data_IF_532789574303
#
_entry.id   IF_532789574303
#
_cell.length_a   1.000
_cell.length_b   1.000
_cell.length_c   1.000
_cell.angle_alpha   90.00
_cell.angle_beta   90.00
_cell.angle_gamma   90.00
#
_symmetry.space_group_name_H-M   'P 1'
#
loop_
_entity.id
_entity.type
_entity.pdbx_description
1 polymer ?
#
# COMPACT_ATOMS: atom_id res chain seq x y z
N UNK A 1 29.08 6.94 -19.87
CA UNK A 1 28.58 6.94 -18.22
C UNK A 1 27.88 4.97 -17.97
N UNK A 2 28.69 4.11 -17.48
CA UNK A 2 28.06 2.84 -17.07
C UNK A 2 26.94 3.20 -16.84
N UNK A 3 25.82 2.32 -17.17
CA UNK A 3 24.36 2.48 -16.54
C UNK A 3 24.63 0.96 -15.76
N UNK A 4 24.80 1.05 -14.73
CA UNK A 4 24.65 -0.31 -13.83
C UNK A 4 23.29 -0.86 -13.44
N UNK A 5 23.19 -1.84 -14.08
CA UNK A 5 21.77 -2.27 -13.90
C UNK A 5 21.80 -3.26 -13.14
N UNK A 6 20.52 -3.01 -12.14
CA UNK A 6 20.16 -3.73 -10.88
C UNK A 6 19.19 -5.05 -10.95
N UNK A 7 19.17 -5.97 -9.73
CA UNK A 7 18.01 -6.80 -9.86
C UNK A 7 17.71 -6.83 -8.25
N UNK A 8 16.56 -6.70 -7.70
CA UNK A 8 16.27 -6.74 -6.47
C UNK A 8 15.43 -8.41 -6.76
N UNK A 9 15.61 -8.98 -5.78
CA UNK A 9 15.52 -10.92 -5.61
C UNK A 9 15.14 -10.94 -3.91
N UNK A 10 14.17 -11.38 -3.85
CA UNK A 10 14.01 -11.85 -2.55
C UNK A 10 13.68 -13.82 -2.24
N UNK A 11 14.66 -13.91 -1.10
CA UNK A 11 14.33 -15.43 -0.31
C UNK A 11 13.67 -15.41 0.96
N UNK A 12 13.06 -16.34 1.48
CA UNK A 12 12.44 -17.07 2.40
C UNK A 12 12.70 -18.12 2.81
N UNK A 13 12.88 -18.14 4.42
CA UNK A 13 13.08 -19.68 5.02
C UNK A 13 11.61 -20.45 4.64
N UNK A 14 11.43 -21.39 5.62
CA UNK A 14 10.43 -22.28 5.53
C UNK A 14 9.71 -21.31 6.72
N UNK A 15 8.25 -21.22 6.16
CA UNK A 15 7.02 -20.44 6.98
C UNK A 15 7.39 -21.82 9.00
N UNK A 16 7.20 -20.93 9.62
CA UNK A 16 7.32 -21.68 11.16
C UNK A 16 5.79 -21.49 11.42
N UNK A 17 5.30 -22.50 12.01
CA UNK A 17 3.71 -22.80 12.65
C UNK A 17 3.70 -22.67 14.26
N UNK A 18 5.16 -22.16 15.03
CA UNK A 18 5.48 -21.65 16.10
C UNK A 18 5.50 -19.71 15.68
N UNK A 19 3.94 -19.28 16.02
CA UNK A 19 3.74 -18.14 16.63
C UNK A 19 4.11 -17.87 17.91
N UNK A 20 4.72 -17.57 18.23
CA UNK A 20 5.35 -17.32 19.94
C UNK A 20 4.63 -15.85 19.44
N UNK A 21 3.66 -15.52 20.54
CA UNK A 21 3.14 -13.42 20.48
C UNK A 21 4.48 -13.00 21.12
N UNK A 22 5.22 -12.48 20.22
CA UNK A 22 6.28 -11.38 19.92
C UNK A 22 5.87 -10.14 19.84
N UNK A 23 6.24 -9.56 21.48
CA UNK A 23 5.80 -7.64 21.64
C UNK A 23 5.51 -7.08 19.98
N UNK A 24 4.50 -7.00 19.67
CA UNK A 24 4.62 -5.57 18.31
C UNK A 24 4.23 -6.58 17.62
N UNK A 25 3.53 -8.06 17.50
CA UNK A 25 3.64 -8.89 16.41
C UNK A 25 1.93 -8.48 16.29
N UNK A 26 1.17 -8.72 15.16
CA UNK A 26 -0.28 -8.75 14.63
C UNK A 26 -0.65 -10.36 15.15
N UNK A 27 -1.78 -10.68 15.77
CA UNK A 27 -2.24 -12.12 15.76
C UNK A 27 -3.01 -12.36 15.17
N UNK A 28 -2.28 -13.46 14.69
CA UNK A 28 -2.88 -14.79 12.96
C UNK A 28 -2.05 -15.00 11.89
N UNK A 29 -0.87 -13.80 11.75
CA UNK A 29 -0.33 -12.96 11.07
C UNK A 29 1.16 -14.19 10.99
N UNK A 30 1.36 -14.89 10.13
CA UNK A 30 2.54 -16.00 10.14
C UNK A 30 4.05 -15.74 10.89
N UNK A 31 4.50 -16.24 10.86
CA UNK A 31 5.81 -16.11 11.20
C UNK A 31 7.08 -16.50 10.09
N UNK A 32 7.85 -16.13 9.73
CA UNK A 32 9.41 -16.59 8.33
C UNK A 32 10.56 -16.34 9.26
N UNK A 33 11.19 -17.18 9.86
CA UNK A 33 12.72 -16.98 10.35
C UNK A 33 13.05 -15.94 9.56
N UNK A 34 13.47 -16.29 8.48
CA UNK A 34 14.08 -15.11 7.71
C UNK A 34 13.63 -15.10 6.38
N UNK A 35 13.73 -13.51 6.46
CA UNK A 35 12.90 -13.01 4.75
C UNK A 35 14.55 -12.37 4.46
N UNK A 36 15.01 -12.50 2.68
CA UNK A 36 16.38 -11.42 2.72
C UNK A 36 15.72 -11.14 1.14
N UNK A 37 15.86 -9.33 1.02
CA UNK A 37 16.20 -9.01 -0.18
C UNK A 37 17.61 -8.72 -0.57
N UNK A 38 18.21 -9.26 -2.11
CA UNK A 38 19.52 -9.13 -2.49
C UNK A 38 19.20 -8.20 -3.63
N UNK A 39 20.52 -7.07 -3.49
CA UNK A 39 20.67 -6.25 -4.55
C UNK A 39 21.66 -6.77 -5.19
N UNK A 40 21.03 -7.54 -6.59
CA UNK A 40 22.25 -7.89 -7.33
C UNK A 40 22.69 -6.74 -8.70
N UNK A 41 23.89 -7.13 -8.99
CA UNK A 41 24.45 -6.40 -10.35
C UNK A 41 24.11 -7.96 -11.33
N UNK A 42 23.00 -7.21 -12.26
CA UNK A 42 22.28 -7.84 -13.57
C UNK A 42 23.80 -8.63 -14.68
N UNK A 43 24.45 -7.63 -14.90
CA UNK A 43 26.14 -8.05 -15.68
C UNK A 43 26.85 -9.55 -15.69
N UNK A 44 27.37 -8.88 -14.18
CA UNK A 44 28.28 -10.46 -13.69
C UNK A 44 27.39 -11.38 -12.77
N UNK A 45 26.04 -10.71 -12.15
CA UNK A 45 25.22 -11.50 -11.05
C UNK A 45 25.71 -11.70 -9.97
N UNK A 46 26.81 -10.98 -9.34
CA UNK A 46 27.34 -9.96 -7.89
C UNK A 46 26.04 -9.62 -6.91
N UNK A 47 25.97 -9.90 -5.98
CA UNK A 47 25.08 -9.52 -4.55
C UNK A 47 25.90 -8.64 -4.28
N UNK A 48 25.53 -6.93 -4.48
CA UNK A 48 26.11 -6.12 -3.39
C UNK A 48 25.57 -5.50 -2.05
N UNK A 49 24.22 -5.95 -2.06
CA UNK A 49 24.02 -5.64 -1.05
C UNK A 49 22.62 -6.58 -0.53
N UNK A 50 22.11 -6.68 0.97
CA UNK A 50 21.50 -7.43 1.51
C UNK A 50 20.35 -6.82 2.53
N UNK A 51 19.27 -6.68 2.38
CA UNK A 51 18.29 -6.52 4.37
C UNK A 51 17.48 -7.84 4.05
N UNK A 52 17.95 -7.96 5.14
CA UNK A 52 17.37 -9.59 6.03
C UNK A 52 16.51 -8.68 6.92
N UNK A 53 15.04 -9.53 7.57
CA UNK A 53 13.94 -9.50 7.77
C UNK A 53 14.08 -10.59 9.14
N UNK A 54 13.88 -10.63 9.95
CA UNK A 54 14.00 -11.74 10.90
C UNK A 54 12.36 -11.93 11.75
N UNK A 55 11.84 -13.08 12.01
CA UNK A 55 10.57 -13.60 12.41
C UNK A 55 9.63 -12.61 12.29
N UNK A 56 9.83 -12.25 10.75
CA UNK A 56 8.71 -11.43 9.97
C UNK A 56 7.63 -12.25 9.31
N UNK A 57 6.25 -11.51 8.63
CA UNK A 57 5.87 -11.94 7.41
C UNK A 57 5.63 -10.41 6.29
N UNK A 58 6.36 -10.98 4.98
CA UNK A 58 6.29 -10.30 4.12
C UNK A 58 5.83 -11.02 3.19
N UNK A 59 4.48 -10.58 2.24
CA UNK A 59 4.17 -11.71 1.26
C UNK A 59 4.75 -11.32 -0.05
N UNK A 60 5.33 -11.55 0.12
CA UNK A 60 6.71 -12.43 -1.61
C UNK A 60 5.42 -12.72 -2.77
N UNK A 61 4.49 -13.62 -2.51
CA UNK A 61 3.43 -13.79 -3.53
C UNK A 61 3.32 -13.25 -4.61
N UNK A 62 3.33 -13.19 -5.68
CA UNK A 62 3.31 -12.18 -6.87
C UNK A 62 3.99 -10.48 -6.11
N UNK A 63 4.79 -10.30 -5.66
CA UNK A 63 5.11 -9.32 -5.37
C UNK A 63 4.02 -8.28 -4.51
N UNK A 64 3.34 -8.86 -3.85
CA UNK A 64 2.40 -8.01 -2.75
C UNK A 64 2.76 -7.46 -1.62
N UNK A 65 4.05 -7.47 -1.02
CA UNK A 65 5.18 -7.18 0.02
C UNK A 65 6.33 -6.06 -0.25
N UNK A 66 5.99 -5.90 -1.95
CA UNK A 66 7.12 -5.31 -1.62
C UNK A 66 6.98 -4.02 -3.51
N UNK A 67 7.12 -2.98 -3.21
CA UNK A 67 6.96 -2.08 -4.66
C UNK A 67 8.18 -1.00 -5.01
N UNK A 68 8.66 -1.35 -6.02
CA UNK A 68 9.77 -0.41 -6.21
C UNK A 68 9.04 0.98 -7.62
N UNK A 69 9.62 2.15 -7.01
CA UNK A 69 9.37 3.12 -7.88
C UNK A 69 10.88 4.02 -8.20
N UNK A 70 11.00 4.06 -9.18
CA UNK A 70 12.42 4.46 -9.57
C UNK A 70 13.67 3.96 -8.37
N UNK A 71 14.04 4.44 -7.91
CA UNK A 71 15.34 4.08 -6.85
C UNK A 71 14.55 3.70 -5.25
N UNK A 72 13.56 4.12 -5.11
CA UNK A 72 12.64 3.94 -3.98
C UNK A 72 12.04 2.69 -3.96
N UNK A 73 12.15 1.81 -2.62
CA UNK A 73 11.48 0.52 -2.68
C UNK A 73 10.94 1.09 -1.39
N UNK A 74 9.96 0.04 -1.39
CA UNK A 74 8.99 -0.02 -0.22
C UNK A 74 8.47 -1.37 0.17
N UNK A 75 8.78 -1.62 1.16
CA UNK A 75 8.76 -3.65 1.72
C UNK A 75 7.71 -3.22 3.12
N UNK A 76 6.54 -4.30 3.04
CA UNK A 76 5.34 -4.53 3.84
C UNK A 76 5.76 -5.28 5.02
N UNK A 77 6.24 -5.09 6.32
CA UNK A 77 6.63 -5.78 7.16
C UNK A 77 4.67 -5.94 7.92
N UNK A 78 4.03 -7.50 7.09
CA UNK A 78 2.50 -7.45 7.86
C UNK A 78 2.48 -7.68 9.21
N UNK A 79 3.86 -8.33 9.64
CA UNK A 79 3.45 -8.92 11.06
C UNK A 79 3.57 -7.81 12.26
N UNK A 80 4.62 -6.77 11.74
CA UNK A 80 4.95 -5.68 12.85
C UNK A 80 4.70 -4.35 12.37
N UNK A 81 3.70 -4.53 11.18
CA UNK A 81 2.75 -3.34 10.78
C UNK A 81 3.91 -2.00 10.47
N UNK A 82 4.58 -2.29 9.64
CA UNK A 82 5.97 -0.96 9.23
C UNK A 82 5.72 -1.24 7.61
N UNK A 83 6.17 -0.30 7.31
CA UNK A 83 5.97 0.06 5.67
C UNK A 83 8.53 0.13 5.95
N UNK A 84 9.04 -0.46 5.69
CA UNK A 84 10.35 0.21 5.37
C UNK A 84 10.52 1.18 3.96
N UNK A 85 11.31 2.22 3.84
CA UNK A 85 11.35 2.89 2.68
C UNK A 85 12.72 2.76 2.25
N UNK A 86 13.27 2.04 1.44
CA UNK A 86 14.56 1.95 0.73
C UNK A 86 15.32 2.75 -0.18
N UNK A 87 16.30 3.00 -0.50
CA UNK A 87 17.03 3.98 -1.49
C UNK A 87 18.16 2.86 -1.91
N UNK A 88 17.92 2.72 -3.62
CA UNK A 88 18.55 1.61 -4.21
C UNK A 88 19.34 3.30 -5.00
N UNK A 89 21.06 3.00 -4.06
CA UNK A 89 22.08 3.59 -4.37
C UNK A 89 22.58 3.45 -5.84
N UNK A 90 23.58 4.10 -6.74
CA UNK A 90 24.26 3.73 -7.66
C UNK A 90 25.58 3.12 -7.19
N UNK A 91 26.23 3.40 -6.25
CA UNK A 91 27.26 2.75 -5.64
C UNK A 91 27.25 1.47 -5.22
N UNK A 92 25.81 0.90 -5.61
CA UNK A 92 24.73 -0.59 -5.49
C UNK A 92 24.52 -1.04 -3.73
N UNK A 93 24.17 0.37 -2.92
CA UNK A 93 23.44 0.08 -1.62
C UNK A 93 22.06 -0.08 -1.43
N UNK A 94 21.41 -1.03 -0.64
CA UNK A 94 20.02 -0.48 -0.30
C UNK A 94 20.36 0.26 1.37
N UNK A 95 19.32 1.36 1.58
CA UNK A 95 19.78 2.67 2.50
C UNK A 95 18.40 2.90 3.00
N UNK A 96 17.80 2.08 3.99
CA UNK A 96 16.61 2.64 4.84
C UNK A 96 17.01 3.93 5.31
N UNK A 97 16.12 4.61 4.25
CA UNK A 97 15.56 6.35 4.46
C UNK A 97 14.66 6.15 5.56
N UNK A 98 13.83 5.84 5.49
CA UNK A 98 12.17 5.35 6.67
C UNK A 98 11.50 4.26 6.89
N UNK A 99 11.25 4.45 8.06
CA UNK A 99 10.21 3.47 8.59
C UNK A 99 9.10 4.03 9.13
N UNK A 100 8.33 3.39 8.30
CA UNK A 100 6.29 4.15 8.83
C UNK A 100 5.25 2.88 9.69
N UNK A 101 5.35 3.11 10.62
CA UNK A 101 4.43 2.56 10.96
C UNK A 101 3.89 3.08 12.61
N UNK A 102 4.64 1.80 13.59
CA UNK A 102 4.07 2.71 14.98
C UNK A 102 5.43 4.13 15.41
N UNK A 103 5.71 4.62 14.52
CA UNK A 103 6.27 5.87 14.28
C UNK A 103 6.53 6.16 13.00
N UNK A 104 6.41 7.61 12.54
CA UNK A 104 6.09 8.16 11.18
C UNK A 104 7.44 8.97 10.85
N UNK A 105 7.65 9.93 12.24
CA UNK A 105 9.36 10.74 12.12
C UNK A 105 10.32 9.96 13.03
N UNK A 106 11.42 10.06 13.00
CA UNK A 106 12.70 9.60 14.12
C UNK A 106 12.57 9.91 14.92
N UNK A 107 12.04 11.36 15.34
CA UNK A 107 12.13 12.07 16.59
C UNK A 107 10.85 11.80 17.21
N UNK A 108 9.96 10.88 16.85
CA UNK A 108 8.38 10.22 17.55
C UNK A 108 8.86 9.32 18.82
N UNK A 109 10.08 8.67 18.73
CA UNK A 109 10.44 7.69 19.66
C UNK A 109 10.53 8.46 21.33
N UNK A 110 11.33 9.34 21.10
CA UNK A 110 11.59 10.38 21.75
C UNK A 110 10.40 11.31 22.54
N UNK A 111 9.70 11.15 21.74
CA UNK A 111 7.84 11.85 22.35
C UNK A 111 7.55 11.03 23.06
N UNK A 112 7.18 9.73 23.00
CA UNK A 112 6.61 9.07 23.51
C UNK A 112 7.17 8.41 24.92
N UNK A 113 8.60 8.26 24.69
CA UNK A 113 9.14 7.74 25.79
C UNK A 113 9.09 9.02 27.10
N UNK A 114 9.37 10.04 26.50
CA UNK A 114 9.00 11.52 27.81
C UNK A 114 7.42 11.41 28.06
N UNK A 115 6.25 10.62 27.51
CA UNK A 115 4.64 10.71 27.43
C UNK A 115 4.60 9.77 28.85
N UNK A 116 5.21 8.92 28.60
CA UNK A 116 5.47 7.16 29.44
C UNK A 116 5.75 7.51 30.56
N UNK A 117 6.96 8.28 30.89
CA UNK A 117 6.74 8.53 32.20
C UNK A 117 6.17 9.75 32.87
N UNK A 118 4.70 10.35 32.70
CA UNK A 118 3.69 11.18 32.98
C UNK A 118 2.56 9.90 33.52
N UNK A 119 2.97 9.10 33.95
CA UNK A 119 1.60 8.04 34.45
C UNK A 119 -0.08 7.72 33.65
N UNK A 120 0.34 8.30 32.88
CA UNK A 120 -1.10 7.83 32.14
C UNK A 120 -1.04 6.50 31.31
N UNK A 121 -1.31 5.51 32.04
CA UNK A 121 -1.11 4.25 31.06
C UNK A 121 -2.35 3.79 30.52
N UNK A 122 -2.72 5.04 29.10
CA UNK A 122 -3.29 4.30 28.38
C UNK A 122 -3.02 3.94 27.45
N UNK A 123 -3.00 2.57 26.37
CA UNK A 123 -3.26 2.50 25.44
C UNK A 123 -2.98 3.41 24.43
N UNK A 124 -1.69 4.16 24.23
CA UNK A 124 -1.44 5.54 22.69
C UNK A 124 -1.45 4.18 21.92
N UNK A 125 -2.74 4.66 20.69
CA UNK A 125 -2.06 4.11 19.11
C UNK A 125 -1.47 5.02 18.68
N UNK A 126 -0.07 5.02 18.37
CA UNK A 126 1.28 5.80 18.11
C UNK A 126 0.66 5.91 16.32
N UNK A 127 1.60 6.39 15.53
CA UNK A 127 1.98 6.55 14.22
C UNK A 127 1.13 6.66 13.30
N UNK A 128 1.01 5.81 11.97
CA UNK A 128 0.00 5.73 11.21
C UNK A 128 -1.15 5.39 11.45
N UNK A 129 -1.73 4.33 12.52
CA UNK A 129 -2.78 4.27 12.84
C UNK A 129 -3.50 5.63 13.43
N UNK A 130 -3.06 6.64 14.12
CA UNK A 130 -3.49 7.28 14.81
C UNK A 130 -3.81 8.85 14.14
N UNK A 131 -2.58 8.69 12.75
CA UNK A 131 -2.94 10.08 12.03
C UNK A 131 -4.48 9.17 11.07
N UNK A 132 -4.59 7.97 10.65
CA UNK A 132 -5.64 7.04 10.14
C UNK A 132 -6.72 7.79 10.73
N UNK A 133 -7.34 7.52 12.04
CA UNK A 133 -8.06 7.65 13.20
C UNK A 133 -8.45 9.24 13.07
N UNK A 134 -7.31 10.10 13.36
CA UNK A 134 -7.72 11.37 13.28
C UNK A 134 -8.16 12.17 11.98
N UNK A 135 -7.78 11.61 10.91
CA UNK A 135 -8.43 11.92 9.64
C UNK A 135 -9.76 11.34 9.29
N UNK A 136 -10.36 10.54 9.98
CA UNK A 136 -11.11 9.85 9.96
C UNK A 136 -12.38 10.78 10.50
N UNK A 137 -11.88 11.22 11.95
CA UNK A 137 -12.60 11.66 12.71
C UNK A 137 -13.09 13.12 12.39
N UNK A 138 -11.56 14.02 11.67
CA UNK A 138 -11.93 15.44 11.28
C UNK A 138 -12.91 15.46 10.20
N UNK A 139 -12.87 14.36 9.03
CA UNK A 139 -13.75 13.87 8.13
C UNK A 139 -15.09 13.87 8.50
N UNK A 140 -15.40 13.26 9.19
CA UNK A 140 -16.91 13.04 9.76
C UNK A 140 -17.16 14.17 10.50
N UNK A 141 -16.40 14.97 11.38
CA UNK A 141 -16.72 16.60 12.16
C UNK A 141 -17.16 17.16 11.26
N UNK A 142 -16.15 17.12 10.22
CA UNK A 142 -16.27 18.87 9.08
C UNK A 142 -17.68 18.00 8.02
N UNK A 143 -18.17 16.92 7.75
CA UNK A 143 -18.93 16.43 6.97
C UNK A 143 -20.63 17.63 7.69
N UNK A 144 -20.89 17.69 8.82
CA UNK A 144 -22.71 18.21 9.13
C UNK A 144 -22.27 19.44 10.06
N UNK A 145 -22.54 20.42 9.21
CA UNK A 145 -22.67 22.07 9.73
C UNK A 145 -23.25 21.91 11.00
N UNK A 146 -24.41 21.43 10.72
CA UNK A 146 -25.06 21.28 12.45
C UNK A 146 -24.79 20.55 13.53
N UNK A 147 -24.38 21.12 14.72
CA UNK A 147 -23.87 21.16 15.81
C UNK A 147 -24.80 19.70 16.68
N UNK A 148 -26.18 19.86 16.09
CA UNK A 148 -26.75 18.27 17.16
C UNK A 148 -26.55 17.41 16.12
N UNK A 149 -26.80 17.51 15.46
CA UNK A 149 -26.60 16.42 13.83
C UNK A 149 -25.20 15.83 14.23
N UNK A 150 -23.98 16.88 14.41
CA UNK A 150 -22.65 16.23 14.39
C UNK A 150 -22.46 15.15 15.61
N UNK A 151 -23.11 15.12 16.63
CA UNK A 151 -22.50 14.43 17.35
C UNK A 151 -23.59 13.12 17.02
N UNK A 152 -24.31 13.28 16.53
CA UNK A 152 -25.36 11.88 16.53
C UNK A 152 -24.28 11.11 15.58
N UNK A 153 -24.20 11.64 14.17
CA UNK A 153 -23.28 11.46 13.26
C UNK A 153 -21.84 10.74 13.63
N UNK A 154 -21.63 11.53 14.23
CA UNK A 154 -19.82 10.97 14.37
C UNK A 154 -20.32 9.71 15.55
N UNK A 155 -21.24 9.79 16.44
CA UNK A 155 -21.71 8.54 16.87
C UNK A 155 -22.18 7.11 16.13
N UNK A 156 -22.36 7.23 15.36
CA UNK A 156 -23.20 6.47 14.06
C UNK A 156 -22.20 5.97 13.10
N UNK A 157 -21.07 6.93 12.86
CA UNK A 157 -20.27 7.03 11.54
C UNK A 157 -18.23 6.49 12.06
N UNK A 158 -18.33 7.26 13.29
CA UNK A 158 -16.86 7.08 14.12
C UNK A 158 -17.28 5.88 15.22
N UNK A 159 -17.68 6.10 16.18
CA UNK A 159 -17.79 5.70 17.59
C UNK A 159 -17.99 4.33 17.65
N UNK A 160 -19.14 4.08 17.04
CA UNK A 160 -19.31 2.61 16.59
C UNK A 160 -18.79 1.41 15.87
N UNK A 161 -17.98 2.14 14.65
CA UNK A 161 -16.59 1.46 14.13
C UNK A 161 -15.64 1.81 14.55
N UNK A 162 -15.05 2.48 15.74
CA UNK A 162 -14.18 2.99 16.49
C UNK A 162 -12.96 1.59 16.58
N UNK A 163 -13.34 0.06 16.80
CA UNK A 163 -12.69 -0.98 17.50
C UNK A 163 -12.29 -1.75 15.88
N UNK A 164 -13.66 -1.20 14.54
CA UNK A 164 -13.06 -2.09 13.29
C UNK A 164 -11.98 -1.24 12.78
N UNK A 165 -11.83 0.14 13.04
CA UNK A 165 -10.53 1.01 12.64
C UNK A 165 -9.61 0.95 13.40
N UNK A 166 -9.58 0.22 14.90
CA UNK A 166 -8.45 0.09 14.99
C UNK A 166 -7.44 -0.82 14.63
N UNK A 167 -8.08 -2.13 14.31
CA UNK A 167 -8.19 -3.30 14.03
C UNK A 167 -7.40 -3.69 12.27
N UNK A 168 -7.55 -2.17 12.00
CA UNK A 168 -7.37 -2.42 10.56
C UNK A 168 -5.68 -2.36 10.30
N UNK A 169 -5.20 -3.49 9.88
CA UNK A 169 -3.83 -3.23 9.36
C UNK A 169 -3.29 -3.13 7.60
N UNK A 170 -2.40 -2.53 7.61
CA UNK A 170 -1.47 -2.50 6.50
C UNK A 170 -1.81 -3.60 5.77
N UNK A 171 -2.20 -3.50 4.42
CA UNK A 171 -2.04 -5.23 3.66
C UNK A 171 -0.75 -4.76 2.50
N UNK A 172 -1.27 -3.70 1.75
CA UNK A 172 -0.22 -3.58 0.80
C UNK A 172 0.01 -1.96 0.44
N UNK A 173 0.77 -1.57 -0.27
CA UNK A 173 1.42 -0.19 -0.43
C UNK A 173 2.13 -0.39 -1.70
N UNK A 174 1.95 0.60 -2.43
CA UNK A 174 2.56 1.45 -3.86
C UNK A 174 3.24 2.82 -3.62
N UNK A 175 3.71 3.13 -3.66
CA UNK A 175 4.14 4.38 -4.12
C UNK A 175 3.43 4.94 -5.18
N UNK A 176 2.80 6.06 -5.04
CA UNK A 176 1.89 7.50 -6.41
C UNK A 176 3.24 8.32 -6.84
N UNK A 177 4.04 8.91 -6.20
CA UNK A 177 5.29 9.73 -6.58
C UNK A 177 6.41 9.39 -5.73
N UNK A 178 7.17 10.12 -5.17
CA UNK A 178 8.51 9.84 -4.11
C UNK A 178 8.03 10.06 -2.81
N UNK A 179 6.88 10.94 -2.75
CA UNK A 179 6.30 11.65 -1.40
C UNK A 179 5.38 10.89 -1.38
N UNK A 180 4.34 10.36 -1.85
CA UNK A 180 3.40 9.78 -1.71
C UNK A 180 3.31 8.38 -1.92
N UNK A 181 2.62 7.40 -0.90
CA UNK A 181 2.22 6.34 -0.43
C UNK A 181 0.72 6.25 -0.84
N UNK A 182 0.51 5.29 -1.33
CA UNK A 182 -0.81 4.87 -1.87
C UNK A 182 -0.92 3.37 -0.78
N UNK A 183 -1.74 3.19 0.12
CA UNK A 183 -2.03 2.31 1.54
C UNK A 183 -3.29 1.38 1.63
N UNK A 184 -3.47 0.13 1.58
CA UNK A 184 -4.76 -0.30 1.74
C UNK A 184 -4.12 -0.70 3.01
N UNK A 185 -5.54 -0.28 3.46
CA UNK A 185 -5.79 -1.16 4.76
C UNK A 185 -6.98 -1.84 4.86
N UNK A 186 -6.75 -3.06 5.82
CA UNK A 186 -8.10 -4.09 5.84
C UNK A 186 -7.71 -4.97 6.81
N UNK A 187 -8.94 -5.55 7.23
CA UNK A 187 -9.02 -6.97 8.30
C UNK A 187 -7.57 -7.59 8.26
N UNK A 188 -7.22 -8.65 9.19
CA UNK A 188 -6.25 -9.44 9.17
C UNK A 188 -6.80 -11.17 8.47
N UNK A 189 -8.10 -11.19 8.63
CA UNK A 189 -8.49 -12.07 7.90
C UNK A 189 -8.32 -12.16 6.36
N UNK A 190 -8.42 -10.67 5.68
CA UNK A 190 -8.95 -10.37 4.48
C UNK A 190 -8.06 -11.66 3.18
N UNK A 191 -7.08 -11.63 3.87
CA UNK A 191 -6.50 -12.55 3.03
C UNK A 191 -6.15 -14.04 3.18
N UNK A 192 -7.12 -14.55 3.76
CA UNK A 192 -7.41 -16.20 4.27
C UNK A 192 -8.81 -16.84 3.65
N UNK A 193 -9.83 -15.35 3.77
CA UNK A 193 -11.13 -15.99 3.66
C UNK A 193 -11.19 -15.82 2.35
N UNK A 194 -12.25 -16.90 1.56
CA UNK A 194 -12.56 -16.64 -0.10
C UNK A 194 -13.95 -15.79 -0.04
N UNK A 195 -14.45 -14.97 0.96
CA UNK A 195 -16.03 -14.61 1.11
C UNK A 195 -15.61 -13.48 0.86
N UNK A 196 -15.71 -12.14 -0.62
CA UNK A 196 -15.17 -11.29 -1.24
C UNK A 196 -16.00 -10.21 -0.80
N UNK A 197 -17.01 -10.43 -0.07
CA UNK A 197 -18.41 -8.93 0.01
C UNK A 197 -18.24 -7.86 1.14
N UNK A 198 -17.33 -9.15 2.60
CA UNK A 198 -17.55 -7.83 3.89
C UNK A 198 -16.39 -7.55 4.00
N UNK A 199 -15.31 -7.79 3.19
CA UNK A 199 -14.26 -7.04 4.64
C UNK A 199 -13.88 -5.48 3.95
N UNK A 200 -14.55 -5.03 5.17
CA UNK A 200 -13.83 -3.33 5.48
C UNK A 200 -12.53 -3.51 5.22
N UNK A 201 -12.36 -2.39 3.86
CA UNK A 201 -11.03 -1.97 3.21
C UNK A 201 -10.96 -1.05 3.01
N UNK A 202 -9.75 0.15 3.51
CA UNK A 202 -9.92 1.70 2.71
C UNK A 202 -8.57 1.74 2.48
N UNK A 203 -8.67 2.42 1.41
CA UNK A 203 -7.52 3.10 0.49
C UNK A 203 -7.02 4.60 1.11
N UNK A 204 -5.78 4.82 1.51
CA UNK A 204 -5.48 5.95 2.04
C UNK A 204 -4.05 6.92 1.06
N UNK A 205 -4.30 7.53 1.03
CA UNK A 205 -3.03 8.33 0.42
C UNK A 205 -2.11 8.86 1.64
N UNK A 206 -0.58 8.56 2.20
CA UNK A 206 -0.41 9.13 2.97
C UNK A 206 0.71 10.21 2.61
N UNK A 207 0.96 10.78 2.98
CA UNK A 207 2.87 11.96 2.58
C UNK A 207 3.53 11.59 3.57
N UNK A 208 4.42 11.41 3.22
CA UNK A 208 5.82 10.95 3.91
C UNK A 208 6.42 12.15 4.31
N UNK A 209 6.64 12.95 3.62
CA UNK A 209 7.44 14.58 3.87
C UNK A 209 6.37 15.17 5.12
N UNK A 210 5.43 15.45 5.00
CA UNK A 210 4.22 15.66 6.05
C UNK A 210 3.98 14.90 7.08
N UNK A 211 3.77 13.99 6.75
CA UNK A 211 3.29 12.64 7.85
C UNK A 211 1.68 12.35 8.15
N UNK A 212 0.76 13.17 6.80
CA UNK A 212 -0.27 13.13 6.63
C UNK A 212 -1.13 12.42 6.07
N UNK A 213 -2.28 12.05 6.40
CA UNK A 213 -3.46 11.49 5.34
C UNK A 213 -3.97 12.56 4.64
N UNK A 214 -3.55 12.46 3.13
CA UNK A 214 -4.16 13.62 2.80
C UNK A 214 -5.35 13.15 2.34
N UNK A 215 -5.61 11.78 1.74
CA UNK A 215 -7.23 11.71 1.43
C UNK A 215 -7.28 9.84 1.80
N UNK A 216 -8.68 9.40 2.57
CA UNK A 216 -9.35 8.46 2.22
C UNK A 216 -10.56 7.67 2.07
N UNK A 217 -10.33 6.67 1.32
CA UNK A 217 -11.60 6.18 0.08
C UNK A 217 -11.73 4.35 0.57
N UNK A 218 -13.13 4.38 0.45
CA UNK A 218 -13.62 2.77 0.63
C UNK A 218 -13.71 2.20 -0.26
N UNK A 219 -13.51 1.02 -0.74
CA UNK A 219 -13.39 0.18 -1.44
C UNK A 219 -14.49 -0.17 -2.43
N UNK A 220 -15.39 0.53 -2.12
CA UNK A 220 -16.60 0.70 -2.98
C UNK A 220 -16.79 2.68 -3.19
N UNK A 221 -16.07 3.14 -3.15
CA UNK A 221 -15.59 4.39 -3.58
C UNK A 221 -15.69 4.62 -4.83
N UNK A 222 -17.36 5.48 -5.52
CA UNK A 222 -17.20 5.48 -7.11
C UNK A 222 -16.23 7.05 -7.25
N UNK A 223 -15.95 7.73 -6.53
CA UNK A 223 -14.78 8.88 -6.50
C UNK A 223 -13.42 8.23 -6.37
N UNK A 224 -13.13 7.30 -5.98
CA UNK A 224 -11.74 6.60 -5.99
C UNK A 224 -11.43 5.68 -7.86
N UNK A 225 -12.65 5.32 -7.83
CA UNK A 225 -12.93 4.32 -9.40
C UNK A 225 -12.60 5.69 -10.49
N UNK A 226 -13.41 6.29 -10.58
CA UNK A 226 -13.34 7.57 -11.22
C UNK A 226 -12.05 8.08 -11.49
N UNK A 227 -10.94 8.62 -10.14
CA UNK A 227 -9.87 8.64 -10.43
C UNK A 227 -9.16 7.44 -10.77
N UNK A 228 -9.02 6.58 -10.81
CA UNK A 228 -8.40 5.16 -10.90
C UNK A 228 -8.82 5.06 -12.63
N UNK A 229 -9.86 5.29 -13.20
CA UNK A 229 -10.72 5.31 -14.57
C UNK A 229 -9.43 6.41 -15.39
N UNK A 230 -9.37 7.55 -14.69
CA UNK A 230 -8.79 8.87 -15.67
C UNK A 230 -7.54 8.91 -15.51
N UNK A 231 -6.83 8.43 -14.08
CA UNK A 231 -5.28 8.55 -14.04
C UNK A 231 -4.79 6.89 -14.39
N UNK A 232 -5.07 5.49 -14.55
CA UNK A 232 -4.73 4.34 -14.55
C UNK A 232 -3.47 4.32 -14.88
N UNK A 233 -2.46 4.85 -15.88
CA UNK A 233 -1.37 4.96 -16.33
C UNK A 233 -0.07 5.16 -14.91
N UNK A 234 -0.41 6.29 -13.86
CA UNK A 234 -0.12 6.59 -12.67
C UNK A 234 0.29 5.84 -11.62
N UNK A 235 -1.04 5.00 -12.06
CA UNK A 235 -0.77 3.28 -10.89
C UNK A 235 0.13 2.29 -10.78
N UNK A 236 0.77 3.11 -12.16
CA UNK A 236 1.79 2.14 -12.58
C UNK A 236 3.01 2.67 -12.67
N UNK A 237 4.15 1.93 -12.15
CA UNK A 237 5.48 2.47 -12.87
C UNK A 237 5.83 3.00 -14.33
N UNK A 238 5.93 4.41 -14.04
CA UNK A 238 5.73 5.00 -15.22
C UNK A 238 6.61 4.71 -16.45
N UNK A 239 6.50 4.18 -17.77
CA UNK A 239 7.78 4.26 -18.54
C UNK A 239 7.85 5.17 -19.04
N UNK A 240 7.42 6.62 -18.97
CA UNK A 240 7.41 7.35 -20.00
C UNK A 240 8.74 7.55 -20.38
N UNK A 241 9.96 7.50 -20.31
CA UNK A 241 11.32 7.95 -20.38
C UNK A 241 11.62 6.95 -22.15
N UNK A 242 10.71 5.57 -21.49
CA UNK A 242 10.96 4.43 -22.75
C UNK A 242 10.01 5.03 -24.28
N UNK A 243 10.96 4.84 -24.62
CA UNK A 243 10.05 4.81 -26.49
C UNK A 243 8.88 3.26 -27.08
N UNK A 244 9.77 2.29 -26.24
CA UNK A 244 8.24 1.10 -25.74
C UNK A 244 7.25 1.51 -24.81
N UNK A 245 7.61 2.27 -24.03
CA UNK A 245 6.09 2.56 -23.49
C UNK A 245 4.51 2.71 -24.11
N UNK A 246 5.10 3.58 -25.09
CA UNK A 246 4.43 3.78 -26.44
C UNK A 246 3.07 2.78 -26.76
N UNK A 247 3.29 1.70 -26.86
CA UNK A 247 2.41 0.37 -27.40
C UNK A 247 1.41 -0.15 -26.20
N UNK A 248 2.14 0.45 -25.25
CA UNK A 248 0.88 0.22 -23.80
C UNK A 248 -0.49 0.99 -23.78
N UNK A 249 -1.39 0.01 -24.30
CA UNK A 249 -2.36 1.04 -24.34
C UNK A 249 -3.38 0.31 -23.10
N UNK A 250 -4.03 1.41 -22.22
CA UNK A 250 -4.61 1.30 -21.49
C UNK A 250 -5.95 2.39 -21.47
N UNK A 251 -7.06 2.08 -20.86
CA UNK A 251 -8.39 2.94 -20.78
C UNK A 251 -7.87 4.70 -20.44
N UNK A 252 -7.02 4.85 -19.94
CA UNK A 252 -6.39 6.28 -19.69
C UNK A 252 -5.77 6.64 -21.02
N UNK A 253 -5.27 6.21 -21.75
CA UNK A 253 -4.77 6.42 -23.03
C UNK A 253 -5.16 6.03 -24.36
N UNK A 254 -6.12 4.76 -24.58
CA UNK A 254 -6.64 4.21 -25.34
C UNK A 254 -8.07 4.43 -25.65
N UNK A 255 -8.89 4.83 -26.35
CA UNK A 255 -10.35 4.86 -26.59
C UNK A 255 -10.71 3.69 -26.81
N UNK A 256 -10.46 2.93 -27.47
CA UNK A 256 -10.76 1.48 -27.35
C UNK A 256 -10.62 0.67 -26.24
N UNK A 257 -9.70 0.64 -25.68
CA UNK A 257 -9.50 0.29 -24.14
C UNK A 257 -10.67 0.88 -23.13
N UNK A 258 -11.11 2.46 -23.62
CA UNK A 258 -12.12 2.98 -22.72
C UNK A 258 -13.29 1.80 -23.20
N UNK A 259 -13.50 1.90 -24.41
CA UNK A 259 -14.40 1.87 -24.41
C UNK A 259 -15.06 0.18 -24.35
N UNK A 260 -13.85 -0.23 -24.14
CA UNK A 260 -14.41 -1.79 -24.11
C UNK A 260 -14.40 -1.89 -22.36
N UNK A 261 -13.85 -1.07 -21.39
CA UNK A 261 -13.92 -0.91 -20.03
C UNK A 261 -15.78 -0.31 -19.23
N UNK A 262 -16.29 0.60 -20.51
CA UNK A 262 -17.29 1.25 -20.22
C UNK A 262 -18.48 0.35 -20.60
N UNK A 263 -18.73 -0.77 -21.70
CA UNK A 263 -18.89 -1.79 -21.86
C UNK A 263 -19.13 -3.04 -21.11
N UNK A 264 -18.05 -3.14 -20.36
CA UNK A 264 -17.97 -4.36 -19.18
C UNK A 264 -19.01 -3.76 -18.10
N UNK A 265 -18.52 -2.35 -17.70
CA UNK A 265 -19.51 -1.62 -17.24
C UNK A 265 -20.85 -1.34 -17.03
N UNK A 266 -20.73 -1.52 -18.19
CA UNK A 266 -23.17 -0.91 -18.63
C UNK A 266 -23.90 -2.52 -18.73
N UNK A 267 -22.18 -3.78 -18.80
CA UNK A 267 -23.09 -4.95 -18.64
C UNK A 267 -23.34 -5.36 -17.49
N UNK A 268 -22.59 -5.16 -16.45
CA UNK A 268 -23.01 -5.05 -14.68
C UNK A 268 -23.79 -5.14 -14.54
N UNK A 269 -24.34 -6.12 -13.36
CA UNK A 269 -25.77 -5.56 -12.61
C UNK A 269 -25.39 -5.08 -11.25
N UNK A 270 -24.36 -4.83 -11.24
CA UNK A 270 -24.70 -3.64 -10.10
C UNK A 270 -22.93 -2.81 -9.95
N UNK A 271 -22.96 -1.78 -9.99
CA UNK A 271 -22.13 -0.59 -10.16
C UNK A 271 -21.27 -0.69 -8.67
N UNK A 272 -22.03 -1.29 -7.86
CA UNK A 272 -21.02 -1.31 -5.98
C UNK A 272 -19.98 -2.77 -6.28
N UNK A 273 -20.74 -3.74 -7.55
CA UNK A 273 -19.76 -5.02 -6.83
C UNK A 273 -18.94 -4.94 -8.19
N UNK A 274 -19.33 -4.02 -9.17
CA UNK A 274 -18.06 -3.61 -10.61
C UNK A 274 -16.81 -2.72 -9.88
N UNK A 275 -17.08 -1.85 -9.16
CA UNK A 275 -16.11 -0.88 -8.56
C UNK A 275 -15.09 -1.82 -6.89
N UNK A 276 -15.79 -2.47 -7.10
CA UNK A 276 -14.80 -3.18 -5.56
C UNK A 276 -14.48 -4.47 -6.53
N UNK A 277 -14.73 -4.81 -7.67
CA UNK A 277 -13.62 -5.57 -8.64
C UNK A 277 -12.95 -4.95 -8.79
N UNK A 278 -12.89 -3.99 -9.55
CA UNK A 278 -12.39 -3.03 -10.24
C UNK A 278 -10.85 -2.39 -8.79
N UNK A 279 -11.57 -2.29 -8.33
CA UNK A 279 -10.61 -1.53 -7.19
C UNK A 279 -9.96 -2.76 -5.88
N UNK A 280 -10.10 -4.38 -6.23
CA UNK A 280 -9.51 -5.43 -5.64
C UNK A 280 -8.14 -5.28 -5.76
N UNK A 281 -7.85 -5.69 -7.36
CA UNK A 281 -6.38 -5.27 -7.79
C UNK A 281 -5.18 -4.30 -7.14
N UNK A 282 -6.21 -3.45 -6.48
CA UNK A 282 -5.27 -2.06 -6.11
C UNK A 282 -4.78 -2.31 -4.56
N UNK A 283 -3.78 -1.48 -3.92
CA UNK A 283 -2.50 -1.11 -4.88
C UNK A 283 -1.60 -2.18 -5.70
N UNK A 284 -1.74 -1.79 -7.22
CA UNK A 284 -0.94 -2.57 -8.02
C UNK A 284 0.46 -3.31 -7.45
N UNK A 285 0.59 -4.26 -8.11
CA UNK A 285 2.61 -4.75 -7.93
C UNK A 285 3.39 -4.56 -8.61
N UNK A 286 4.51 -4.11 -8.88
CA UNK A 286 5.28 -4.03 -9.99
C UNK A 286 5.39 -5.43 -10.82
N UNK A 287 4.33 -5.24 -11.78
CA UNK A 287 4.45 -6.28 -13.38
C UNK A 287 4.94 -5.71 -14.11
N UNK A 288 5.74 -6.01 -15.24
CA UNK A 288 6.19 -5.76 -16.14
C UNK A 288 4.73 -5.88 -17.20
N UNK A 289 4.56 -4.80 -17.64
CA UNK A 289 3.74 -5.10 -19.44
C UNK A 289 4.12 -5.16 -20.34
N UNK A 290 3.96 -5.65 -21.51
CA UNK A 290 4.53 -6.51 -22.81
C UNK A 290 4.13 -4.77 -23.82
N UNK A 291 4.88 -4.44 -23.88
CA UNK A 291 5.48 -3.03 -25.04
C UNK A 291 5.49 -3.40 -26.02
N UNK A 292 4.72 -4.62 -26.78
CA UNK A 292 5.21 -5.27 -28.17
C UNK A 292 4.07 -4.49 -29.15
N UNK A 293 4.35 -3.88 -30.09
CA UNK A 293 3.36 -3.45 -30.30
C UNK A 293 1.99 -4.16 -31.06
N UNK A 294 2.34 -5.54 -31.37
CA UNK A 294 1.28 -6.36 -31.34
C UNK A 294 -0.15 -6.57 -30.38
N UNK A 295 0.14 -5.86 -29.28
CA UNK A 295 -0.82 -5.74 -28.24
C UNK A 295 -1.49 -3.89 -28.39
N UNK A 296 -0.86 -3.19 -29.13
CA UNK A 296 -1.96 -1.69 -29.72
C UNK A 296 -3.05 -2.17 -29.67
N UNK A 297 -4.10 -1.98 -28.91
CA UNK A 297 -5.64 -2.04 -29.32
C UNK A 297 -5.67 -0.60 -30.18
N UNK A 298 -5.37 0.16 -30.60
CA UNK A 298 -5.43 1.45 -31.49
C UNK A 298 -4.96 0.95 -33.11
N UNK A 299 -4.29 -0.17 -33.63
CA UNK A 299 -4.17 -0.48 -34.59
C UNK A 299 -4.27 -2.29 -34.78
N UNK A 300 -5.14 -2.60 -33.69
CA UNK A 300 -5.58 -4.22 -33.52
C UNK A 300 -6.99 -4.64 -32.99
N UNK A 301 -7.68 -3.58 -32.28
CA UNK A 301 -8.82 -3.40 -32.01
C UNK A 301 -10.20 -3.27 -32.60
#
# INVERSE_FOLDING_TARGET
MECHQFGLFATSTAQSNDSTATEGAIHGVPSIEKITFYLVRLEDGVILDEKAFCNDFINLAHSIGAYLYEDLLCIVSLRYQTIHILQIRDSGNLVEVRRIGAFCREDDELFLHSHVQSGYGGSFLPGIKQRLLSYIFRKTWNEVPDQTLRVQHLKKKFYFHFQDYVDLIIWKVQFLDRHHLFIKFGSVDGGVSRSTDQNLAFFAVYNMETTDIVSLYQNSSEELYSLFEQFYDHFHANPQDSSHGKFISSHSNDIHALDQLRTIKNKASSSSQFVKKMMASLPYTCQSQSPSPYFDLSLFS
#
